data_IF_242741659848
#
_entry.id   IF_242741659848
#
_cell.length_a   1.000
_cell.length_b   1.000
_cell.length_c   1.000
_cell.angle_alpha   90.00
_cell.angle_beta   90.00
_cell.angle_gamma   90.00
#
_symmetry.space_group_name_H-M   'P 1'
#
loop_
_entity.id
_entity.type
_entity.pdbx_description
1 polymer ?
#
# COMPACT_ATOMS: atom_id res chain seq x y z
N UNK A 1 45.18 8.01 6.69
CA UNK A 1 44.36 8.92 6.17
C UNK A 1 43.09 9.11 6.73
N UNK A 2 43.05 10.03 7.84
CA UNK A 2 41.82 9.99 8.62
C UNK A 2 40.43 10.36 7.38
N UNK A 3 39.74 9.91 7.45
CA UNK A 3 38.22 10.20 6.46
C UNK A 3 38.04 11.59 6.67
N UNK A 4 38.03 12.24 5.81
CA UNK A 4 37.61 13.44 6.21
C UNK A 4 35.99 13.59 6.57
N UNK A 5 35.65 14.74 7.33
CA UNK A 5 33.84 14.72 7.60
C UNK A 5 33.22 14.79 6.26
N UNK A 6 31.95 14.38 5.67
CA UNK A 6 31.09 15.02 5.28
C UNK A 6 30.41 16.13 5.21
N UNK A 7 29.97 16.64 4.39
CA UNK A 7 29.33 18.31 4.53
C UNK A 7 27.59 17.99 4.80
N UNK A 8 27.84 19.14 5.35
CA UNK A 8 26.03 18.92 5.87
C UNK A 8 25.55 19.27 3.97
N UNK A 9 24.43 18.46 3.83
CA UNK A 9 23.72 18.51 2.49
C UNK A 9 22.84 20.02 2.29
N UNK A 10 22.35 20.59 3.79
CA UNK A 10 21.72 21.66 4.06
C UNK A 10 22.52 23.19 3.80
N UNK A 11 23.51 23.38 4.35
CA UNK A 11 24.54 24.30 4.51
C UNK A 11 26.25 23.56 4.16
N UNK A 12 26.49 23.00 3.75
CA UNK A 12 27.65 22.76 3.67
C UNK A 12 29.04 22.77 5.08
N UNK A 13 28.29 22.91 6.22
CA UNK A 13 29.32 22.61 7.05
C UNK A 13 29.73 21.28 7.12
N UNK A 14 30.96 21.01 8.08
CA UNK A 14 31.32 19.97 8.05
C UNK A 14 30.86 18.89 9.30
N UNK A 15 30.23 17.74 8.71
CA UNK A 15 29.82 17.14 10.14
C UNK A 15 30.29 16.18 11.07
N UNK A 16 30.43 16.56 12.02
CA UNK A 16 31.00 15.80 13.04
C UNK A 16 30.53 14.41 13.63
N UNK A 17 30.73 13.33 13.03
CA UNK A 17 29.95 11.92 13.53
C UNK A 17 30.48 11.37 14.79
N UNK A 18 29.22 10.88 15.53
CA UNK A 18 27.70 10.68 14.82
C UNK A 18 27.02 11.98 15.61
N UNK A 19 26.61 12.49 14.67
CA UNK A 19 25.26 13.73 15.43
C UNK A 19 23.72 13.67 14.01
N UNK A 20 22.96 13.49 15.48
CA UNK A 20 21.51 13.43 14.41
C UNK A 20 21.05 15.16 13.83
N UNK A 21 21.40 15.92 13.93
CA UNK A 21 21.46 17.61 13.85
C UNK A 21 22.58 17.72 13.23
N UNK A 22 22.89 18.96 12.29
CA UNK A 22 23.53 20.04 11.90
C UNK A 22 23.94 20.96 13.08
N UNK A 23 25.11 20.95 13.49
CA UNK A 23 25.30 21.94 14.56
C UNK A 23 25.49 23.14 14.13
N UNK A 24 25.30 23.53 12.83
CA UNK A 24 25.45 25.00 12.20
C UNK A 24 24.12 25.47 11.88
N UNK A 25 23.49 24.44 11.57
CA UNK A 25 22.15 24.97 10.91
C UNK A 25 20.80 24.37 11.35
N UNK A 26 20.86 23.71 12.56
CA UNK A 26 19.84 22.62 12.64
C UNK A 26 18.95 21.73 11.73
N UNK A 27 19.65 21.03 10.79
CA UNK A 27 19.06 20.61 10.28
C UNK A 27 18.89 19.01 10.29
N UNK A 28 18.00 18.01 9.84
CA UNK A 28 18.13 16.60 10.71
C UNK A 28 19.69 16.35 10.03
N UNK A 29 20.54 15.00 10.14
CA UNK A 29 21.39 14.48 9.38
C UNK A 29 20.78 13.09 8.68
N UNK A 30 20.08 12.42 9.53
CA UNK A 30 19.28 11.43 9.49
C UNK A 30 17.53 11.89 8.90
N UNK A 31 17.35 11.89 7.85
CA UNK A 31 15.65 11.87 7.64
C UNK A 31 15.65 10.14 7.68
N UNK A 32 14.50 10.37 8.90
CA UNK A 32 14.03 8.88 9.03
C UNK A 32 13.39 8.66 8.03
N UNK A 33 13.71 8.04 7.24
CA UNK A 33 13.20 7.18 5.99
C UNK A 33 11.63 7.45 6.46
N UNK A 34 10.51 7.53 5.34
CA UNK A 34 9.06 7.34 5.75
C UNK A 34 9.34 5.68 5.83
N UNK A 35 8.57 6.03 7.54
CA UNK A 35 8.21 4.11 7.55
C UNK A 35 7.13 3.90 6.52
N UNK A 36 7.96 2.36 6.52
CA UNK A 36 7.13 1.93 4.92
C UNK A 36 5.46 2.07 5.48
N UNK A 37 4.41 3.01 4.44
CA UNK A 37 3.10 3.09 5.17
C UNK A 37 2.74 1.86 5.13
N UNK A 38 2.04 1.52 6.01
CA UNK A 38 1.14 0.72 6.37
C UNK A 38 0.06 0.41 5.75
N UNK A 39 -0.16 0.17 4.15
CA UNK A 39 -0.79 0.50 3.35
C UNK A 39 -2.20 -0.15 4.01
N UNK A 40 -3.33 0.60 5.26
CA UNK A 40 -4.42 -0.02 5.67
C UNK A 40 -5.56 -0.46 4.62
N UNK A 41 -5.56 0.08 3.60
CA UNK A 41 -6.16 -0.02 2.29
C UNK A 41 -6.00 -1.35 1.90
N UNK A 42 -4.82 -2.19 1.66
CA UNK A 42 -4.54 -3.51 1.69
C UNK A 42 -5.27 -4.53 2.26
N UNK A 43 -4.69 -4.00 3.94
CA UNK A 43 -5.38 -4.57 5.46
C UNK A 43 -6.97 -4.52 5.27
N UNK A 44 -7.93 -3.53 4.87
CA UNK A 44 -8.80 -3.43 5.41
C UNK A 44 -9.76 -4.43 4.16
N UNK A 45 -9.50 -4.36 3.12
CA UNK A 45 -10.02 -5.12 1.57
C UNK A 45 -9.75 -6.46 1.57
N UNK A 46 -8.82 -7.03 2.54
CA UNK A 46 -8.54 -8.53 2.82
C UNK A 46 -9.67 -8.78 3.45
N UNK A 47 -9.66 -7.99 4.93
CA UNK A 47 -10.46 -8.61 6.01
C UNK A 47 -12.14 -8.07 5.37
N UNK A 48 -12.53 -7.63 4.45
CA UNK A 48 -13.65 -6.99 4.14
C UNK A 48 -14.19 -8.67 3.03
N UNK A 49 -13.06 -8.85 2.41
CA UNK A 49 -13.60 -9.49 1.24
C UNK A 49 -13.14 -11.34 2.16
N UNK A 50 -12.73 -11.28 3.22
CA UNK A 50 -13.00 -12.56 4.06
C UNK A 50 -14.61 -12.66 4.77
N UNK A 51 -14.98 -11.75 5.08
CA UNK A 51 -16.51 -11.66 5.90
C UNK A 51 -17.46 -11.95 4.93
N UNK A 52 -17.66 -11.18 3.72
CA UNK A 52 -18.17 -11.41 2.43
C UNK A 52 -18.30 -13.05 2.03
N UNK A 53 -16.79 -13.25 2.11
CA UNK A 53 -17.04 -14.82 1.96
C UNK A 53 -17.40 -15.71 2.63
N UNK A 54 -17.26 -15.42 4.18
CA UNK A 54 -17.51 -16.38 5.35
C UNK A 54 -19.59 -15.90 5.37
N UNK A 55 -20.01 -14.30 5.36
CA UNK A 55 -21.51 -14.68 4.90
C UNK A 55 -21.75 -15.50 3.96
N UNK A 56 -21.51 -15.56 2.88
CA UNK A 56 -22.06 -16.19 1.02
C UNK A 56 -22.19 -17.69 1.90
N UNK A 57 -21.08 -18.28 2.15
CA UNK A 57 -20.95 -19.63 2.75
C UNK A 57 -21.60 -20.32 3.90
N UNK A 58 -22.04 -19.28 4.68
CA UNK A 58 -23.19 -19.21 5.95
C UNK A 58 -24.75 -19.47 4.57
N UNK A 59 -24.32 -18.83 3.91
CA UNK A 59 -26.11 -18.32 3.47
C UNK A 59 -26.54 -19.66 2.35
N UNK A 60 -25.36 -19.70 1.68
CA UNK A 60 -26.16 -20.84 -0.02
C UNK A 60 -24.81 -22.22 0.46
N UNK A 61 -24.46 -22.39 1.75
CA UNK A 61 -23.85 -23.60 2.08
C UNK A 61 -22.51 -24.16 0.94
N UNK A 62 -22.54 -23.30 -0.17
CA UNK A 62 -21.30 -23.46 -1.37
C UNK A 62 -19.96 -22.84 -0.89
N UNK A 63 -18.48 -23.43 -1.02
CA UNK A 63 -17.78 -22.72 -0.91
C UNK A 63 -17.08 -22.10 -2.42
N UNK A 64 -17.30 -20.88 -1.98
CA UNK A 64 -16.97 -20.15 -3.10
C UNK A 64 -15.46 -19.96 -2.69
N UNK A 65 -14.68 -20.11 -1.56
CA UNK A 65 -13.51 -19.68 -1.17
C UNK A 65 -12.34 -19.71 -2.10
N UNK A 66 -11.98 -21.21 -3.18
CA UNK A 66 -11.03 -21.00 -3.63
C UNK A 66 -10.96 -19.99 -4.92
N UNK A 67 -12.06 -19.48 -5.54
CA UNK A 67 -12.07 -18.63 -6.34
C UNK A 67 -12.38 -17.25 -5.49
N UNK A 68 -12.83 -16.72 -4.88
CA UNK A 68 -12.97 -15.15 -3.84
C UNK A 68 -11.68 -14.99 -3.85
N UNK A 69 -10.73 -16.30 -2.96
CA UNK A 69 -9.18 -15.79 -2.60
C UNK A 69 -8.55 -15.76 -3.64
N UNK A 70 -8.46 -16.47 -4.67
CA UNK A 70 -7.80 -16.18 -5.82
C UNK A 70 -7.89 -14.88 -6.26
N UNK A 71 -8.91 -14.79 -7.03
CA UNK A 71 -9.51 -13.48 -7.37
C UNK A 71 -9.31 -12.93 -6.43
N UNK A 72 -9.26 -12.08 -5.17
CA UNK A 72 -8.80 -11.09 -4.36
C UNK A 72 -7.23 -10.74 -4.60
N UNK A 73 -6.59 -12.18 -4.55
CA UNK A 73 -4.97 -11.97 -4.40
C UNK A 73 -4.65 -11.54 -5.83
N UNK A 74 -5.32 -11.84 -6.77
CA UNK A 74 -4.87 -11.33 -8.23
C UNK A 74 -5.31 -10.08 -8.33
N UNK A 75 -6.60 -9.91 -7.88
CA UNK A 75 -6.61 -8.11 -7.74
C UNK A 75 -5.53 -7.09 -7.09
N UNK A 76 -5.27 -7.87 -5.75
CA UNK A 76 -4.30 -6.97 -4.74
C UNK A 76 -3.27 -7.04 -5.99
N UNK A 77 -2.77 -8.30 -6.26
CA UNK A 77 -1.17 -8.05 -6.89
C UNK A 77 -1.37 -7.27 -8.04
N UNK A 78 -2.07 -7.13 -9.10
CA UNK A 78 -2.22 -6.47 -10.13
C UNK A 78 -2.21 -4.68 -9.49
N UNK A 79 -2.89 -4.59 -8.42
CA UNK A 79 -3.24 -3.18 -8.18
C UNK A 79 -1.86 -2.83 -7.10
N UNK A 80 -1.23 -3.39 -6.42
CA UNK A 80 0.03 -3.72 -6.19
C UNK A 80 1.45 -3.20 -7.07
N UNK A 81 1.41 -4.06 -8.11
CA UNK A 81 2.43 -3.58 -9.87
C UNK A 81 2.01 -2.18 -9.97
N UNK A 82 1.10 -2.07 -10.62
CA UNK A 82 0.40 -0.86 -10.97
C UNK A 82 0.88 0.19 -10.10
N UNK A 83 0.23 0.22 -8.97
CA UNK A 83 0.61 1.73 -8.02
C UNK A 83 2.04 1.87 -8.04
N UNK A 84 2.99 0.80 -8.32
CA UNK A 84 4.47 0.91 -7.78
C UNK A 84 4.98 1.57 -9.42
N UNK A 85 4.15 1.08 -10.25
CA UNK A 85 4.83 2.05 -12.13
C UNK A 85 3.96 3.09 -12.39
N UNK A 86 2.66 3.07 -12.27
CA UNK A 86 1.70 4.64 -12.55
C UNK A 86 1.76 5.86 -11.26
N UNK A 87 1.84 6.12 -10.18
CA UNK A 87 2.09 6.25 -9.09
C UNK A 87 1.19 7.36 -9.21
N UNK A 88 -0.02 6.65 -8.85
CA UNK A 88 -1.81 7.36 -8.73
C UNK A 88 -2.67 6.62 -9.18
N UNK A 89 -3.74 7.06 -7.82
CA UNK A 89 -4.90 6.39 -6.91
C UNK A 89 -5.72 6.04 -7.95
N UNK A 90 -5.89 6.10 -9.27
CA UNK A 90 -7.25 5.78 -10.18
C UNK A 90 -7.80 4.34 -10.33
N UNK A 91 -6.62 3.72 -10.04
CA UNK A 91 -6.85 2.31 -10.22
C UNK A 91 -7.83 1.73 -9.41
N UNK A 92 -7.50 1.62 -7.86
CA UNK A 92 -8.91 1.00 -6.88
C UNK A 92 -10.19 1.47 -7.29
N UNK A 93 -10.04 2.55 -8.04
CA UNK A 93 -12.06 3.45 -8.01
C UNK A 93 -12.34 2.75 -8.99
N UNK A 94 -11.45 2.06 -10.19
CA UNK A 94 -11.91 1.63 -11.63
C UNK A 94 -12.93 -0.05 -11.69
N UNK A 95 -11.19 -0.30 -9.96
CA UNK A 95 -11.44 -2.03 -9.64
C UNK A 95 -12.74 -2.15 -8.85
N UNK A 96 -13.19 -0.60 -7.68
CA UNK A 96 -14.22 -0.79 -6.99
C UNK A 96 -15.44 -0.62 -7.88
N UNK A 97 -15.38 0.10 -8.86
CA UNK A 97 -16.58 0.55 -10.05
C UNK A 97 -17.22 -0.80 -10.60
N UNK A 98 -16.01 -1.41 -11.27
CA UNK A 98 -16.49 -2.68 -11.79
C UNK A 98 -16.87 -3.97 -11.11
N UNK A 99 -16.16 -4.11 -9.52
CA UNK A 99 -17.13 -4.79 -8.61
C UNK A 99 -18.02 -4.32 -8.75
N UNK A 100 -19.20 -3.20 -8.08
CA UNK A 100 -20.45 -2.59 -8.25
C UNK A 100 -21.28 -3.01 -8.85
N UNK A 101 -20.54 -2.77 -10.34
CA UNK A 101 -21.39 -2.67 -11.41
C UNK A 101 -20.82 -4.40 -11.80
N UNK A 102 -20.51 -5.37 -11.41
CA UNK A 102 -20.97 -6.72 -11.75
C UNK A 102 -22.47 -7.49 -10.67
N UNK A 103 -22.11 -6.82 -9.31
CA UNK A 103 -22.81 -7.22 -8.24
C UNK A 103 -24.13 -6.46 -8.98
N UNK A 104 -24.45 -5.84 -9.24
CA UNK A 104 -25.91 -5.04 -9.76
C UNK A 104 -26.27 -5.35 -11.25
N UNK A 105 -25.60 -5.66 -11.97
CA UNK A 105 -25.69 -6.55 -13.29
C UNK A 105 -26.04 -7.83 -13.55
N UNK A 106 -25.45 -8.77 -12.21
CA UNK A 106 -25.51 -10.31 -12.18
C UNK A 106 -27.20 -10.73 -12.30
N UNK A 107 -27.61 -9.78 -11.23
CA UNK A 107 -29.10 -10.16 -10.77
C UNK A 107 -29.68 -9.85 -11.59
N UNK A 108 -29.41 -8.95 -12.46
CA UNK A 108 -30.24 -8.81 -13.85
C UNK A 108 -30.33 -9.23 -15.08
N UNK A 109 -29.27 -10.10 -15.47
CA UNK A 109 -28.84 -11.29 -16.15
C UNK A 109 -29.39 -12.37 -15.87
N UNK A 110 -30.58 -12.73 -14.62
CA UNK A 110 -30.64 -13.93 -14.54
C UNK A 110 -32.15 -14.08 -14.44
#
# INVERSE_FOLDING_TARGET
>A
MMPTPPPCPRCGAPIRMPARFCNACGAPLFAQGPWPAFDTHGAGFSVVAVLISLLWFRINGVPIFPLGLVGGLVLAYWSHDINTKVGRESLFVVTAILCVLATIVGPLLR
#
